data_IF_713127236698
#
_entry.id   IF_713127236698
#
_cell.length_a   1.000
_cell.length_b   1.000
_cell.length_c   1.000
_cell.angle_alpha   90.00
_cell.angle_beta   90.00
_cell.angle_gamma   90.00
#
_symmetry.space_group_name_H-M   'P 1'
#
loop_
_entity.id
_entity.type
_entity.pdbx_description
1 polymer ?
#
# COMPACT_ATOMS: atom_id res chain seq x y z
N UNK A 1 14.35 -12.01 -8.16
CA UNK A 1 13.39 -11.32 -7.11
C UNK A 1 13.70 -10.87 -6.00
N UNK A 2 13.05 -9.38 -5.16
CA UNK A 2 13.50 -8.99 -4.24
C UNK A 2 12.81 -9.87 -3.11
N UNK A 3 13.83 -10.42 -1.95
CA UNK A 3 13.30 -10.57 -0.96
C UNK A 3 12.47 -10.00 0.33
N UNK A 4 13.51 -8.86 0.13
CA UNK A 4 13.55 -7.69 1.41
C UNK A 4 14.32 -6.49 0.69
N UNK A 5 13.06 -5.24 0.59
CA UNK A 5 13.82 -3.81 0.33
C UNK A 5 15.04 -3.18 1.00
N UNK A 6 15.55 -2.71 0.24
CA UNK A 6 16.69 -1.73 1.24
C UNK A 6 16.08 -0.87 1.89
N UNK A 7 16.85 -0.94 3.16
CA UNK A 7 16.12 0.35 3.80
C UNK A 7 16.46 1.80 3.40
N UNK A 8 17.38 1.90 2.75
CA UNK A 8 18.32 3.54 1.97
C UNK A 8 17.50 4.09 0.81
N UNK A 9 16.74 2.65 -0.07
CA UNK A 9 16.68 3.07 -1.24
C UNK A 9 15.36 3.10 -1.47
N UNK A 10 14.29 3.00 -0.26
CA UNK A 10 12.58 3.46 -0.23
C UNK A 10 12.82 4.89 0.63
N UNK A 11 11.57 5.43 -0.25
CA UNK A 11 11.17 6.97 0.37
C UNK A 11 10.60 6.14 2.06
N UNK A 12 11.01 7.23 3.49
CA UNK A 12 10.68 6.49 5.00
C UNK A 12 9.39 6.24 4.57
N UNK A 13 8.07 7.19 3.93
CA UNK A 13 6.93 7.21 4.24
C UNK A 13 6.37 6.12 3.80
N UNK A 14 6.60 5.91 1.99
CA UNK A 14 6.08 4.91 1.24
C UNK A 14 6.34 3.36 2.54
N UNK A 15 7.46 3.42 2.69
CA UNK A 15 7.94 1.94 3.73
C UNK A 15 7.07 2.58 5.12
N UNK A 16 6.90 2.72 5.40
CA UNK A 16 5.69 2.97 6.58
C UNK A 16 4.37 2.74 5.90
N UNK A 17 4.07 2.94 5.04
CA UNK A 17 2.81 2.55 4.51
C UNK A 17 2.57 1.18 3.92
N UNK A 18 3.73 0.49 3.57
CA UNK A 18 3.90 -0.63 3.19
C UNK A 18 3.95 -1.49 4.41
N UNK A 19 4.12 -1.07 5.53
CA UNK A 19 4.69 -1.86 6.61
C UNK A 19 3.53 -1.66 7.44
N UNK A 20 2.15 -0.92 7.02
CA UNK A 20 1.65 -1.22 8.07
C UNK A 20 0.42 -1.70 7.36
N UNK A 21 0.40 -2.14 6.20
CA UNK A 21 -0.33 -2.68 5.06
C UNK A 21 -0.07 -4.38 5.30
N UNK A 22 1.50 -4.38 5.13
CA UNK A 22 1.46 -5.54 5.30
C UNK A 22 1.07 -6.60 6.53
N UNK A 23 1.51 -5.56 7.42
CA UNK A 23 0.72 -6.05 9.21
C UNK A 23 -0.66 -6.34 8.46
N UNK A 24 -1.44 -5.63 8.39
CA UNK A 24 -2.75 -5.71 8.48
C UNK A 24 -3.11 -6.83 7.68
N UNK A 25 -2.65 -6.72 6.21
CA UNK A 25 -2.95 -8.09 5.59
C UNK A 25 -2.57 -9.60 6.25
N UNK A 26 -1.17 -9.45 7.36
CA UNK A 26 -0.79 -10.93 7.35
C UNK A 26 -1.63 -10.98 8.75
N UNK A 27 -2.03 -10.26 9.11
CA UNK A 27 -3.45 -10.32 10.05
C UNK A 27 -4.78 -10.70 10.07
N UNK A 28 -5.08 -10.11 8.65
CA UNK A 28 -6.36 -11.32 8.06
C UNK A 28 -5.95 -12.50 6.90
N UNK A 29 -4.57 -12.64 6.87
CA UNK A 29 -4.03 -13.64 5.45
C UNK A 29 -4.55 -13.09 4.49
N UNK A 30 -4.48 -12.16 3.95
CA UNK A 30 -5.02 -11.65 2.83
C UNK A 30 -3.44 -11.47 1.58
N UNK A 31 -3.37 -12.52 0.97
CA UNK A 31 -1.98 -11.44 0.00
C UNK A 31 -1.95 -10.30 -0.62
N UNK A 32 -0.93 -9.80 -0.84
CA UNK A 32 -1.25 -8.59 -1.77
C UNK A 32 0.24 -8.29 -2.58
N UNK A 33 0.12 -7.54 -3.08
CA UNK A 33 1.43 -6.99 -3.90
C UNK A 33 1.22 -5.74 -4.44
N UNK A 34 2.39 -4.97 -4.44
CA UNK A 34 2.34 -3.74 -4.69
C UNK A 34 2.40 -3.61 -6.32
N UNK A 35 1.46 -2.42 -6.73
CA UNK A 35 1.50 -2.28 -7.93
C UNK A 35 1.56 -1.19 -8.34
N UNK A 36 2.01 -0.65 -9.85
CA UNK A 36 1.96 0.54 -10.35
C UNK A 36 3.09 1.04 -10.43
N UNK A 37 2.73 2.74 -9.99
CA UNK A 37 4.30 3.49 -10.71
C UNK A 37 5.28 3.04 -8.99
N UNK A 38 5.17 2.78 -7.67
CA UNK A 38 5.91 2.61 -6.61
C UNK A 38 6.13 1.13 -6.72
N UNK A 39 5.83 0.19 -7.58
CA UNK A 39 6.53 -0.86 -8.01
C UNK A 39 7.90 -1.09 -9.10
N UNK A 40 7.51 0.01 -10.25
CA UNK A 40 8.20 0.63 -10.92
C UNK A 40 9.85 1.34 -10.41
N UNK A 41 9.30 2.20 -9.11
CA UNK A 41 10.39 2.97 -8.80
C UNK A 41 11.47 2.17 -7.71
N UNK A 42 10.56 1.57 -6.89
CA UNK A 42 11.21 0.05 -6.27
C UNK A 42 12.78 -0.74 -7.38
N UNK A 43 11.62 -1.22 -8.09
CA UNK A 43 12.67 -1.70 -9.21
C UNK A 43 13.75 -1.10 -9.74
N UNK A 44 13.72 0.40 -10.39
CA UNK A 44 14.44 1.26 -10.94
C UNK A 44 15.36 1.30 -9.85
N UNK A 45 15.44 1.66 -9.00
CA UNK A 45 16.40 2.10 -7.54
C UNK A 45 16.93 1.18 -7.30
N UNK A 46 16.45 0.03 -7.01
CA UNK A 46 17.31 -1.64 -6.09
C UNK A 46 18.26 -1.98 -7.11
N UNK A 47 17.46 -2.23 -8.46
CA UNK A 47 18.13 -2.90 -9.50
C UNK A 47 18.84 -2.77 -10.80
N UNK A 48 18.71 -1.38 -10.89
CA UNK A 48 19.27 -0.88 -11.86
C UNK A 48 20.34 0.84 -11.20
N UNK A 49 20.57 0.81 -9.76
CA UNK A 49 20.95 1.63 -9.19
C UNK A 49 20.52 3.49 -9.91
N UNK A 50 19.62 3.36 -10.16
CA UNK A 50 18.81 4.99 -10.65
C UNK A 50 18.42 5.36 -9.42
N UNK A 51 18.89 6.44 -9.21
CA UNK A 51 17.76 7.81 -8.60
C UNK A 51 16.72 8.18 -8.76
N UNK A 52 15.67 7.52 -8.89
CA UNK A 52 14.37 7.76 -9.12
C UNK A 52 13.59 8.94 -8.58
N UNK A 53 13.47 10.44 -8.94
CA UNK A 53 13.06 11.37 -8.77
C UNK A 53 11.65 11.57 -8.53
N UNK A 54 10.98 10.97 -7.38
CA UNK A 54 9.46 11.30 -6.80
C UNK A 54 8.76 11.88 -7.62
N UNK A 55 7.79 11.82 -8.50
CA UNK A 55 7.09 12.15 -8.94
C UNK A 55 5.55 11.48 -8.46
N UNK A 56 5.39 10.19 -8.09
CA UNK A 56 3.87 9.87 -7.91
C UNK A 56 4.27 9.66 -6.45
N UNK A 57 3.24 9.29 -5.65
CA UNK A 57 3.20 9.34 -3.89
C UNK A 57 2.06 8.33 -3.79
N UNK A 58 1.42 8.03 -4.55
CA UNK A 58 0.26 7.05 -5.18
C UNK A 58 0.26 5.69 -4.75
N UNK A 59 0.19 4.83 -3.61
CA UNK A 59 0.28 3.51 -3.48
C UNK A 59 -0.22 2.81 -3.78
N UNK A 60 -0.87 1.56 -4.45
CA UNK A 60 -1.44 0.92 -5.10
C UNK A 60 -0.86 -0.35 -4.58
N UNK A 61 -1.60 -1.16 -3.97
CA UNK A 61 -1.73 -2.70 -3.42
C UNK A 61 -2.96 -3.25 -4.00
N UNK A 62 -2.82 -4.38 -4.66
CA UNK A 62 -3.32 -5.65 -5.15
C UNK A 62 -3.61 -6.56 -3.73
N UNK A 63 -5.19 -6.54 -4.24
CA UNK A 63 -5.43 -7.94 -2.61
C UNK A 63 -6.06 -8.69 -3.33
N UNK A 64 -5.81 -10.06 -3.03
CA UNK A 64 -6.30 -11.34 -3.02
C UNK A 64 -7.53 -11.74 -1.91
N UNK A 65 -8.65 -11.11 -2.65
CA UNK A 65 -9.97 -10.96 -1.73
C UNK A 65 -10.47 -12.51 -1.96
N UNK A 66 -12.07 -12.75 -1.13
CA UNK A 66 -12.71 -13.67 -1.37
C UNK A 66 -14.44 -13.30 -1.43
N UNK A 67 -14.07 -11.61 -1.01
CA UNK A 67 -15.40 -11.38 -0.43
C UNK A 67 -15.31 -9.90 -0.03
N UNK A 68 -16.46 -9.29 -0.18
CA UNK A 68 -16.28 -7.88 0.27
C UNK A 68 -16.07 -7.39 1.68
N UNK A 69 -16.39 -8.66 2.65
CA UNK A 69 -16.46 -8.36 4.00
C UNK A 69 -14.88 -8.45 4.54
N UNK A 70 -13.95 -9.00 3.45
CA UNK A 70 -12.94 -8.97 3.70
C UNK A 70 -11.82 -7.36 3.90
N UNK A 71 -12.58 -7.02 2.52
CA UNK A 71 -12.20 -6.40 2.02
C UNK A 71 -12.69 -4.67 2.93
N UNK A 72 -13.74 -4.85 3.54
CA UNK A 72 -13.92 -4.05 4.87
C UNK A 72 -13.32 -4.13 5.91
N UNK A 73 -12.89 -5.17 6.32
CA UNK A 73 -12.12 -5.72 7.74
C UNK A 73 -10.70 -5.12 7.46
N UNK A 74 -10.33 -5.33 6.39
CA UNK A 74 -8.61 -4.54 5.96
C UNK A 74 -8.58 -3.06 6.34
N UNK A 75 -9.38 -2.44 5.83
CA UNK A 75 -10.05 -0.92 5.85
C UNK A 75 -9.89 -0.84 7.21
N UNK A 76 -11.19 -1.04 7.88
CA UNK A 76 -10.98 -1.43 9.21
C UNK A 76 -9.72 -1.44 10.30
N UNK A 77 -9.26 -2.27 9.83
CA UNK A 77 -7.61 -2.86 10.86
C UNK A 77 -6.70 -1.44 10.23
N UNK A 78 -6.80 -0.78 9.10
CA UNK A 78 -5.81 -0.02 9.14
C UNK A 78 -6.77 1.61 9.46
N UNK A 79 -7.56 2.05 9.23
CA UNK A 79 -7.94 2.87 9.69
C UNK A 79 -7.88 2.63 11.38
N UNK A 80 -8.01 1.94 12.04
CA UNK A 80 -8.26 1.80 13.40
C UNK A 80 -6.84 2.52 14.39
N UNK A 81 -5.91 2.21 13.76
CA UNK A 81 -4.55 2.80 14.99
C UNK A 81 -4.79 4.37 14.49
N UNK A 82 -5.70 4.78 13.54
CA UNK A 82 -5.50 5.90 13.29
C UNK A 82 -4.06 6.84 12.56
N UNK A 83 -3.58 6.28 11.69
CA UNK A 83 -2.10 6.44 10.43
C UNK A 83 -3.24 6.60 9.46
N UNK A 84 -4.08 5.64 9.00
CA UNK A 84 -5.03 5.87 7.77
C UNK A 84 -6.37 6.30 7.77
N UNK A 85 -6.99 7.51 6.74
CA UNK A 85 -8.08 8.32 6.89
C UNK A 85 -8.77 7.51 5.73
N UNK A 86 -10.21 7.32 5.79
CA UNK A 86 -11.10 7.45 4.91
C UNK A 86 -11.20 8.67 3.98
N UNK A 87 -11.71 8.34 2.80
CA UNK A 87 -11.87 9.24 1.86
C UNK A 87 -13.27 9.36 1.35
N UNK A 88 -13.94 10.44 1.53
CA UNK A 88 -15.02 10.55 0.99
C UNK A 88 -15.51 10.41 -0.68
N UNK A 89 -16.58 9.24 -0.10
CA UNK A 89 -16.97 9.10 -1.96
C UNK A 89 -15.88 8.34 -2.94
N UNK A 90 -14.91 8.02 -2.29
CA UNK A 90 -13.37 6.81 -2.56
C UNK A 90 -13.21 5.56 -1.85
N UNK A 91 -14.14 4.45 -1.97
CA UNK A 91 -14.18 3.71 -0.88
C UNK A 91 -12.84 2.53 -1.24
N UNK A 92 -12.41 2.89 -2.16
CA UNK A 92 -11.49 2.33 -2.54
C UNK A 92 -9.85 2.79 -1.87
N UNK A 93 -10.30 3.80 -1.63
CA UNK A 93 -8.46 4.72 -1.33
C UNK A 93 -8.61 5.13 0.00
N UNK A 94 -7.47 5.32 0.47
CA UNK A 94 -7.07 5.62 2.10
C UNK A 94 -6.06 6.57 1.60
N UNK A 95 -6.34 7.74 3.15
CA UNK A 95 -5.07 8.47 2.78
C UNK A 95 -4.13 8.20 4.32
N UNK A 96 -3.24 8.38 4.07
CA UNK A 96 -2.09 8.06 5.11
C UNK A 96 -1.66 9.18 5.80
N UNK A 97 -1.85 9.45 7.27
CA UNK A 97 -0.69 10.51 7.77
C UNK A 97 -2.05 11.58 8.43
N UNK A 98 -2.64 11.85 7.09
CA UNK A 98 -3.83 12.65 7.38
C UNK A 98 -4.97 12.69 6.54
N UNK A 99 -6.16 13.32 6.76
CA UNK A 99 -6.95 13.30 5.54
C UNK A 99 -6.83 13.83 4.35
N UNK A 100 -5.55 14.04 4.08
CA UNK A 100 -5.50 14.92 2.87
C UNK A 100 -4.02 14.25 2.40
N UNK A 101 -3.31 13.39 3.19
CA UNK A 101 -2.22 12.72 3.14
C UNK A 101 -1.61 11.94 2.14
N UNK A 102 -0.64 10.85 2.05
CA UNK A 102 -0.59 10.05 0.62
C UNK A 102 -1.53 9.21 0.41
N UNK A 103 -2.16 9.30 -0.56
CA UNK A 103 -3.13 7.95 -0.97
C UNK A 103 -2.67 6.55 -0.86
N UNK A 104 -3.63 5.98 -0.56
CA UNK A 104 -3.05 4.32 -0.66
C UNK A 104 -4.63 4.15 -1.26
N UNK A 105 -4.46 2.99 -2.25
CA UNK A 105 -5.58 2.32 -3.46
C UNK A 105 -5.21 1.04 -3.41
N UNK A 106 -6.92 0.91 -2.76
CA UNK A 106 -6.80 -0.92 -2.34
C UNK A 106 -7.55 -1.39 -3.53
N UNK A 107 -6.96 -2.10 -4.41
CA UNK A 107 -7.41 -2.88 -5.49
C UNK A 107 -7.95 -4.33 -5.49
N UNK A 108 -8.97 -4.47 -5.14
CA UNK A 108 -9.58 -6.40 -5.40
C UNK A 108 -10.02 -6.97 -6.20
N UNK A 109 -8.94 -8.13 -6.08
CA UNK A 109 -9.11 -9.16 -7.25
C UNK A 109 -9.72 -10.40 -6.51
N UNK A 110 -9.97 -11.61 -7.10
CA UNK A 110 -9.96 -12.70 -7.13
C UNK A 110 -11.36 -12.73 -7.10
N UNK A 111 -12.18 -13.83 -6.04
CA UNK A 111 -13.67 -13.96 -6.10
C UNK A 111 -14.74 -12.80 -5.55
N UNK A 112 -14.14 -11.82 -5.78
CA UNK A 112 -15.29 -10.96 -5.21
C UNK A 112 -15.91 -10.37 -6.71
#
# INVERSE_FOLDING_TARGET
>A
MLKRLPDRDIDPILRAILEQARNATDALEIPFFVGGAMARDIILTHVFGQEVKRATRDVDLGLYLDGWDRFRKLKDVLVAKGLFHTVPGKPHRLHYGSPTGIPLDLIPFGGI
#
